data_IF_679146966304
#
_entry.id   IF_679146966304
#
_cell.length_a   1.000
_cell.length_b   1.000
_cell.length_c   1.000
_cell.angle_alpha   90.00
_cell.angle_beta   90.00
_cell.angle_gamma   90.00
#
_symmetry.space_group_name_H-M   'P 1'
#
loop_
_entity.id
_entity.type
_entity.pdbx_description
1 polymer ?
#
# COMPACT_ATOMS: atom_id res chain seq x y z
N UNK A 1 43.73 45.37 -12.38
CA UNK A 1 43.19 44.84 -11.26
C UNK A 1 41.35 45.37 -11.06
N UNK A 2 41.48 46.42 -11.23
CA UNK A 2 40.31 47.36 -10.97
C UNK A 2 39.04 46.85 -12.30
N UNK A 3 38.90 46.32 -12.93
CA UNK A 3 38.16 46.07 -13.98
C UNK A 3 37.37 44.85 -13.45
N UNK A 4 38.08 43.72 -12.77
CA UNK A 4 37.92 42.47 -11.96
C UNK A 4 36.73 42.73 -11.03
N UNK A 5 36.84 43.82 -10.52
CA UNK A 5 36.26 44.30 -9.03
C UNK A 5 35.19 44.66 -9.29
N UNK A 6 35.06 45.71 -11.05
CA UNK A 6 33.31 46.33 -10.95
C UNK A 6 33.02 45.35 -11.67
N UNK A 7 33.27 43.96 -12.48
CA UNK A 7 32.49 43.13 -13.20
C UNK A 7 31.60 42.08 -11.94
N UNK A 8 32.69 41.74 -11.15
CA UNK A 8 31.75 41.31 -10.10
C UNK A 8 30.87 42.36 -8.91
N UNK A 9 31.15 43.57 -8.88
CA UNK A 9 30.00 44.24 -8.07
C UNK A 9 28.87 44.44 -9.19
N UNK A 10 29.21 44.42 -10.21
CA UNK A 10 27.86 44.29 -10.85
C UNK A 10 26.83 42.97 -11.67
N UNK A 11 27.49 42.10 -11.28
CA UNK A 11 26.40 40.77 -10.60
C UNK A 11 26.14 40.92 -9.42
N UNK A 12 26.42 41.48 -8.81
CA UNK A 12 26.12 40.96 -7.35
C UNK A 12 25.27 41.85 -7.43
N UNK A 13 25.07 43.17 -7.97
CA UNK A 13 24.48 44.44 -7.78
C UNK A 13 22.92 43.81 -8.74
N UNK A 14 23.13 43.08 -9.98
CA UNK A 14 22.13 42.16 -10.64
C UNK A 14 21.38 41.24 -9.68
N UNK A 15 22.00 40.07 -8.90
CA UNK A 15 21.15 39.56 -8.60
C UNK A 15 20.50 40.04 -6.94
N UNK A 16 21.04 40.80 -6.39
CA UNK A 16 20.14 41.43 -5.31
C UNK A 16 19.03 42.51 -5.62
N UNK A 17 19.16 42.93 -7.11
CA UNK A 17 17.89 43.50 -7.88
C UNK A 17 16.93 42.84 -7.77
N UNK A 18 17.27 41.68 -8.39
CA UNK A 18 16.19 40.43 -8.96
C UNK A 18 15.29 39.72 -7.53
N UNK A 19 16.31 39.72 -6.63
CA UNK A 19 16.04 39.11 -5.90
C UNK A 19 14.58 39.83 -4.88
N UNK A 20 14.91 41.57 -4.51
CA UNK A 20 14.44 42.52 -4.41
C UNK A 20 13.05 42.51 -4.90
N UNK A 21 13.32 42.30 -6.24
CA UNK A 21 11.64 42.54 -6.95
C UNK A 21 10.74 41.52 -7.02
N UNK A 22 11.26 40.37 -6.83
CA UNK A 22 10.44 38.89 -6.58
C UNK A 22 9.65 39.81 -5.11
N UNK A 23 10.42 40.12 -4.20
CA UNK A 23 9.42 40.16 -2.90
C UNK A 23 8.59 41.34 -2.64
N UNK A 24 8.29 42.30 -3.55
CA UNK A 24 7.40 43.28 -3.56
C UNK A 24 6.38 43.40 -5.16
N UNK A 25 5.84 42.29 -5.73
CA UNK A 25 4.63 42.54 -6.11
C UNK A 25 3.72 41.31 -5.62
N UNK A 26 2.69 41.32 -4.71
CA UNK A 26 1.63 40.99 -4.24
C UNK A 26 0.47 41.65 -4.81
N UNK A 27 0.26 41.47 -6.27
CA UNK A 27 -0.77 41.63 -6.98
C UNK A 27 -1.04 40.72 -8.89
N UNK A 28 -1.64 39.84 -8.32
CA UNK A 28 -1.98 38.96 -9.77
C UNK A 28 -1.41 39.18 -11.00
N UNK A 29 -0.92 37.90 -11.04
CA UNK A 29 -0.91 37.13 -12.43
C UNK A 29 0.09 35.68 -12.23
N UNK A 30 -0.34 34.77 -13.49
CA UNK A 30 -0.68 33.22 -13.31
C UNK A 30 0.16 31.80 -13.38
N UNK A 31 1.73 32.19 -13.23
CA UNK A 31 2.52 31.31 -13.58
C UNK A 31 3.44 30.54 -12.12
N UNK A 32 3.62 31.24 -11.32
CA UNK A 32 3.67 31.03 -9.97
C UNK A 32 2.74 30.38 -9.03
N UNK A 33 1.41 30.65 -9.15
CA UNK A 33 0.32 29.71 -8.83
C UNK A 33 -0.03 28.68 -9.11
N UNK A 34 0.88 28.48 -10.10
CA UNK A 34 0.71 27.29 -10.80
C UNK A 34 0.93 26.05 -10.26
N UNK A 35 2.64 26.04 -9.79
CA UNK A 35 2.84 24.99 -9.06
C UNK A 35 2.74 24.92 -7.79
N UNK A 36 2.61 26.01 -7.14
CA UNK A 36 1.89 25.99 -5.87
C UNK A 36 0.68 25.31 -5.22
N UNK A 37 -0.35 25.68 -6.45
CA UNK A 37 -1.90 25.34 -6.91
C UNK A 37 -1.45 23.54 -6.83
N UNK A 38 -0.70 23.33 -8.02
CA UNK A 38 -0.50 22.31 -8.54
C UNK A 38 0.24 21.05 -7.03
N UNK A 39 1.48 21.35 -6.36
CA UNK A 39 1.91 20.85 -5.21
C UNK A 39 0.71 20.80 -3.92
N UNK A 40 -0.02 22.31 -3.70
CA UNK A 40 -1.58 22.08 -2.82
C UNK A 40 -2.02 21.11 -2.97
N UNK A 41 -2.29 20.70 -4.28
CA UNK A 41 -3.51 20.10 -4.42
C UNK A 41 -2.68 18.62 -4.44
N UNK A 42 -1.95 17.97 -4.94
CA UNK A 42 -1.16 16.89 -4.50
C UNK A 42 -0.99 16.25 -2.95
N UNK A 43 -0.77 17.65 -2.16
CA UNK A 43 -0.91 17.01 -0.88
C UNK A 43 -1.89 17.00 -0.04
N UNK A 44 -3.10 17.96 -0.59
CA UNK A 44 -4.14 17.55 -0.13
C UNK A 44 -4.96 16.25 -0.73
N UNK A 45 -4.95 16.04 -1.73
CA UNK A 45 -5.28 14.43 -2.28
C UNK A 45 -4.60 13.37 -1.13
N UNK A 46 -3.26 13.35 -1.00
CA UNK A 46 -2.37 12.52 -0.64
C UNK A 46 -2.86 12.60 0.62
N UNK A 47 -2.89 13.80 1.86
CA UNK A 47 -3.73 13.41 2.68
C UNK A 47 -5.08 12.72 2.98
N UNK A 48 -6.38 13.53 2.01
CA UNK A 48 -7.52 12.76 2.07
C UNK A 48 -6.95 11.21 1.99
N UNK A 49 -6.09 10.52 0.60
CA UNK A 49 -6.25 9.28 0.82
C UNK A 49 -5.69 8.61 2.03
N UNK A 50 -4.98 9.04 2.86
CA UNK A 50 -3.98 8.49 4.09
C UNK A 50 -5.07 8.67 4.91
N UNK A 51 -6.12 9.74 5.55
CA UNK A 51 -7.12 9.96 6.30
C UNK A 51 -7.99 8.76 6.03
N UNK A 52 -8.62 8.47 4.51
CA UNK A 52 -9.27 7.64 4.20
C UNK A 52 -8.82 6.08 4.46
N UNK A 53 -7.90 5.66 3.78
CA UNK A 53 -6.69 4.65 4.00
C UNK A 53 -6.70 4.36 5.37
N UNK A 54 -6.68 4.74 6.69
CA UNK A 54 -6.60 4.83 7.99
C UNK A 54 -7.87 4.63 8.92
N UNK A 55 -8.68 4.98 8.15
CA UNK A 55 -9.90 5.23 8.96
C UNK A 55 -10.74 3.67 8.53
N UNK A 56 -10.56 3.47 6.99
CA UNK A 56 -10.98 1.81 6.97
C UNK A 56 -9.96 0.85 7.51
N UNK A 57 -8.92 1.09 7.80
CA UNK A 57 -7.42 -0.01 8.67
C UNK A 57 -8.11 0.25 9.76
N UNK A 58 -8.55 0.77 9.98
CA UNK A 58 -9.13 0.62 11.98
C UNK A 58 -10.44 -0.26 11.78
N UNK A 59 -11.04 0.43 11.26
CA UNK A 59 -12.77 0.03 11.06
C UNK A 59 -12.41 -1.78 10.09
N UNK A 60 -11.47 -1.84 9.45
CA UNK A 60 -11.28 -3.11 8.66
C UNK A 60 -10.63 -4.18 10.08
N UNK A 61 -9.59 -3.53 10.92
CA UNK A 61 -9.29 -4.72 11.83
C UNK A 61 -10.42 -4.91 12.78
N UNK A 62 -11.04 -3.82 12.93
CA UNK A 62 -12.09 -4.52 14.10
C UNK A 62 -13.12 -5.65 13.70
N UNK A 63 -13.21 -4.90 12.65
CA UNK A 63 -14.59 -6.11 11.22
C UNK A 63 -13.94 -7.37 11.19
N UNK A 64 -12.38 -7.88 11.46
CA UNK A 64 -11.68 -8.73 11.10
C UNK A 64 -11.25 -9.48 12.32
N UNK A 65 -11.53 -8.68 13.31
CA UNK A 65 -11.42 -9.71 14.40
C UNK A 65 -12.66 -10.40 15.07
N UNK A 66 -13.32 -9.49 15.15
CA UNK A 66 -15.32 -9.73 15.14
C UNK A 66 -15.38 -11.52 14.33
N UNK A 67 -15.12 -11.06 13.28
CA UNK A 67 -15.24 -12.30 12.02
C UNK A 67 -14.47 -13.46 12.54
N UNK A 68 -12.97 -13.40 13.22
CA UNK A 68 -12.13 -13.92 14.03
C UNK A 68 -12.60 -14.95 14.97
N UNK A 69 -13.52 -14.24 15.70
CA UNK A 69 -13.98 -14.67 17.13
C UNK A 69 -15.31 -15.32 16.80
N UNK A 70 -16.05 -14.79 15.61
CA UNK A 70 -17.47 -15.55 15.28
C UNK A 70 -16.96 -17.26 14.94
N UNK A 71 -16.05 -17.16 13.59
CA UNK A 71 -15.92 -18.55 13.17
C UNK A 71 -15.36 -19.45 13.74
N UNK A 72 -13.94 -18.74 14.74
CA UNK A 72 -13.62 -20.29 15.51
C UNK A 72 -14.54 -20.78 16.43
N UNK A 73 -15.66 -20.19 16.45
CA UNK A 73 -16.36 -20.98 17.74
C UNK A 73 -16.71 -22.39 16.86
N UNK A 74 -16.76 -23.51 17.70
CA UNK A 74 -16.69 -25.30 17.38
C UNK A 74 -17.70 -25.43 16.58
N UNK A 75 -18.94 -25.06 16.84
CA UNK A 75 -20.41 -24.84 16.80
C UNK A 75 -20.64 -24.40 14.99
N UNK A 76 -19.46 -23.66 14.57
CA UNK A 76 -19.77 -23.18 13.27
C UNK A 76 -18.35 -23.88 12.19
N UNK A 77 -17.95 -24.81 12.85
CA UNK A 77 -16.40 -25.48 12.03
C UNK A 77 -17.29 -25.86 10.76
N UNK A 78 -16.70 -25.30 9.66
CA UNK A 78 -17.50 -26.03 8.38
C UNK A 78 -15.93 -25.66 7.35
N UNK A 79 -16.28 -25.96 5.95
CA UNK A 79 -14.98 -25.85 5.50
C UNK A 79 -15.20 -25.03 4.35
N UNK A 80 -16.50 -24.09 4.80
CA UNK A 80 -16.86 -22.67 4.90
C UNK A 80 -16.04 -22.01 5.45
N UNK A 81 -16.37 -21.84 6.33
CA UNK A 81 -15.82 -21.15 8.02
C UNK A 81 -14.42 -21.18 8.29
N UNK A 82 -13.43 -21.74 7.64
CA UNK A 82 -12.28 -22.16 6.95
C UNK A 82 -11.43 -21.37 6.09
N UNK A 83 -12.62 -21.49 4.55
CA UNK A 83 -12.11 -20.02 4.21
C UNK A 83 -12.07 -19.11 4.21
N UNK A 84 -13.33 -18.91 4.85
CA UNK A 84 -13.79 -16.96 5.16
C UNK A 84 -12.00 -16.65 7.05
N UNK A 85 -11.79 -17.73 7.40
CA UNK A 85 -11.20 -17.50 8.21
C UNK A 85 -9.33 -17.24 7.85
N UNK A 86 -9.44 -18.09 6.92
CA UNK A 86 -8.26 -17.59 5.57
C UNK A 86 -8.05 -16.47 5.03
N UNK A 87 -9.32 -16.09 5.14
CA UNK A 87 -9.71 -14.60 3.85
C UNK A 87 -9.58 -13.40 5.02
N UNK A 88 -10.31 -13.80 6.39
CA UNK A 88 -9.67 -12.81 7.52
C UNK A 88 -8.16 -12.87 7.53
N UNK A 89 -7.76 -13.65 7.30
CA UNK A 89 -6.09 -13.84 7.52
C UNK A 89 -5.09 -13.00 6.57
N UNK A 90 -5.75 -13.14 5.49
CA UNK A 90 -4.74 -12.20 3.99
C UNK A 90 -5.40 -11.01 4.19
N UNK A 91 -6.80 -10.27 4.64
CA UNK A 91 -6.90 -9.24 5.02
C UNK A 91 -5.94 -8.24 6.12
N UNK A 92 -5.74 -9.14 7.43
CA UNK A 92 -5.21 -8.54 8.51
C UNK A 92 -3.33 -8.60 7.99
N UNK A 93 -3.36 -9.53 7.33
CA UNK A 93 -1.91 -9.30 6.55
C UNK A 93 -2.31 -7.69 5.82
N UNK A 94 -2.60 -7.60 4.88
CA UNK A 94 -3.03 -6.70 4.16
C UNK A 94 -2.40 -5.02 4.69
N UNK A 95 -3.55 -4.99 5.79
CA UNK A 95 -3.70 -4.30 6.81
C UNK A 95 -2.54 -3.77 7.65
N UNK A 96 -1.26 -4.50 8.05
CA UNK A 96 -0.55 -4.41 8.40
C UNK A 96 0.19 -3.90 7.63
N UNK A 97 0.74 -4.89 5.75
CA UNK A 97 1.39 -4.19 5.02
C UNK A 97 1.08 -2.87 4.71
N UNK A 98 -0.19 -2.69 5.09
CA UNK A 98 -0.33 -0.79 4.58
C UNK A 98 -0.06 0.17 5.57
N UNK A 99 0.33 -0.13 6.74
CA UNK A 99 0.82 0.63 7.80
C UNK A 99 2.04 1.50 7.79
N UNK A 100 2.97 0.76 6.91
CA UNK A 100 4.22 1.91 6.65
C UNK A 100 4.32 2.48 6.02
N UNK A 101 3.38 2.58 4.57
CA UNK A 101 3.03 3.57 4.03
C UNK A 101 2.08 4.53 3.87
N UNK A 102 1.36 4.40 4.95
CA UNK A 102 0.75 5.73 6.39
C UNK A 102 1.69 6.58 6.94
N UNK A 103 2.97 6.09 7.43
CA UNK A 103 3.52 6.26 8.06
C UNK A 103 4.30 7.90 7.58
N UNK A 104 4.82 7.25 6.21
CA UNK A 104 5.28 8.34 5.65
C UNK A 104 4.94 9.67 5.59
N UNK A 105 3.56 9.61 5.50
CA UNK A 105 2.49 10.92 5.18
C UNK A 105 2.63 11.84 6.64
N UNK A 106 3.40 10.92 7.32
CA UNK A 106 2.64 11.46 9.04
C UNK A 106 3.84 12.01 9.68
N UNK A 107 4.96 11.04 9.49
CA UNK A 107 6.35 11.31 10.24
C UNK A 107 6.98 11.58 9.54
N UNK A 108 8.23 12.31 9.68
CA UNK A 108 9.44 12.38 9.10
C UNK A 108 10.30 11.58 9.95
N UNK A 109 10.68 10.52 9.39
CA UNK A 109 11.22 9.64 9.61
C UNK A 109 12.47 10.15 9.42
N UNK A 110 13.51 10.48 10.19
CA UNK A 110 15.20 10.63 10.28
C UNK A 110 16.05 9.87 9.37
N UNK A 111 15.73 7.93 9.77
CA UNK A 111 16.28 7.01 9.49
C UNK A 111 15.48 6.56 8.06
N UNK A 112 15.98 7.40 7.18
CA UNK A 112 15.44 6.87 5.61
C UNK A 112 15.83 5.45 5.31
N UNK A 113 17.24 5.20 5.62
CA UNK A 113 17.52 3.64 5.41
C UNK A 113 16.24 2.37 6.09
N UNK A 114 16.15 2.51 7.37
CA UNK A 114 15.04 1.55 7.95
C UNK A 114 13.77 1.77 7.07
N UNK A 115 13.59 2.64 6.81
CA UNK A 115 12.08 2.88 6.12
C UNK A 115 11.86 2.82 4.81
N UNK A 116 13.13 2.86 4.27
CA UNK A 116 13.26 2.00 2.66
C UNK A 116 13.35 0.50 2.37
N UNK A 117 14.22 -0.02 3.86
CA UNK A 117 13.85 -1.54 3.90
C UNK A 117 12.74 -1.87 4.11
N UNK A 118 11.66 -1.17 5.16
CA UNK A 118 10.41 -1.64 5.40
C UNK A 118 9.62 -1.48 4.19
N UNK A 119 9.82 -0.16 3.19
CA UNK A 119 8.90 -0.43 1.88
C UNK A 119 8.90 -1.16 1.51
N UNK A 120 10.05 -1.33 1.14
CA UNK A 120 10.66 -2.56 0.15
C UNK A 120 10.25 -3.97 -0.29
N UNK A 121 9.92 -4.32 1.61
CA UNK A 121 9.41 -5.93 1.85
C UNK A 121 7.91 -5.16 2.18
N UNK A 122 7.11 -4.45 2.67
CA UNK A 122 5.94 -4.21 2.75
C UNK A 122 4.94 -4.23 1.38
N UNK A 123 5.22 -3.85 0.46
CA UNK A 123 5.00 -3.38 -1.03
C UNK A 123 4.60 -4.86 -1.84
N UNK A 124 5.72 -6.03 -1.87
CA UNK A 124 5.39 -7.22 -2.40
C UNK A 124 4.22 -7.77 -0.94
N UNK A 125 4.48 -7.52 -0.06
CA UNK A 125 3.48 -8.55 0.85
C UNK A 125 1.95 -7.82 0.79
N UNK A 126 1.99 -6.78 0.80
CA UNK A 126 0.46 -6.32 0.41
C UNK A 126 -0.25 -6.49 -0.85
N UNK A 127 0.69 -6.57 -1.74
CA UNK A 127 0.32 -7.24 -2.96
C UNK A 127 -0.42 -9.04 -3.43
N UNK A 128 0.85 -9.68 -2.29
CA UNK A 128 0.22 -11.25 -1.87
C UNK A 128 -1.02 -11.02 -1.38
N UNK A 129 -1.14 -10.39 -0.45
CA UNK A 129 -2.27 -10.35 0.66
C UNK A 129 -3.37 -10.00 -0.10
N UNK A 130 -3.24 -9.01 -1.09
CA UNK A 130 -4.50 -8.71 -2.25
C UNK A 130 -4.97 -9.89 -2.65
N UNK A 131 -3.75 -10.47 -3.51
CA UNK A 131 -4.17 -11.78 -4.38
C UNK A 131 -4.60 -12.91 -3.54
N UNK A 132 -4.00 -13.10 -2.60
CA UNK A 132 -4.75 -14.24 -1.36
C UNK A 132 -5.89 -13.97 -1.16
N UNK A 133 -6.76 -12.93 -0.98
CA UNK A 133 -7.67 -12.32 -0.81
C UNK A 133 -8.55 -12.56 -1.67
N UNK A 134 -8.17 -12.11 -3.00
CA UNK A 134 -9.11 -12.33 -4.01
C UNK A 134 -9.73 -13.62 -4.54
N UNK A 135 -8.17 -14.73 -4.44
CA UNK A 135 -8.48 -16.25 -4.90
C UNK A 135 -9.18 -16.76 -3.97
N UNK A 136 -9.31 -16.53 -2.43
CA UNK A 136 -10.26 -16.95 -1.41
C UNK A 136 -11.50 -16.65 -1.45
N UNK A 137 -11.83 -15.35 -1.58
CA UNK A 137 -12.69 -15.08 -2.36
C UNK A 137 -13.38 -15.59 -3.01
N UNK A 138 -13.49 -15.93 -4.50
CA UNK A 138 -13.67 -16.50 -5.63
C UNK A 138 -13.78 -18.02 -4.96
N UNK A 139 -12.56 -18.44 -4.20
CA UNK A 139 -12.84 -20.00 -4.08
C UNK A 139 -14.14 -19.54 -2.76
N UNK A 140 -14.59 -18.99 -1.76
CA UNK A 140 -15.95 -19.06 -1.27
C UNK A 140 -17.25 -18.58 -1.87
N UNK A 141 -17.23 -17.85 -2.79
CA UNK A 141 -18.18 -18.09 -4.22
C UNK A 141 -18.87 -19.24 -5.08
N UNK A 142 -17.38 -19.86 -5.56
CA UNK A 142 -16.97 -21.09 -6.19
C UNK A 142 -18.19 -22.04 -5.48
N UNK A 143 -17.56 -22.56 -3.86
CA UNK A 143 -18.31 -23.45 -2.63
C UNK A 143 -19.43 -23.04 -3.13
N UNK A 144 -20.03 -22.14 -2.62
CA UNK A 144 -21.39 -21.68 -2.26
C UNK A 144 -22.27 -22.28 -3.66
N UNK A 145 -21.51 -21.61 -4.61
CA UNK A 145 -22.46 -21.95 -5.98
C UNK A 145 -23.13 -23.84 -6.42
N UNK A 146 -21.09 -24.15 -5.95
CA UNK A 146 -21.55 -25.93 -5.64
C UNK A 146 -22.49 -26.65 -4.90
N UNK A 147 -22.44 -25.70 -3.76
CA UNK A 147 -23.62 -26.18 -2.55
C UNK A 147 -24.85 -26.09 -3.07
N UNK A 148 -24.96 -24.85 -3.98
CA UNK A 148 -26.49 -24.73 -4.18
C UNK A 148 -27.15 -25.65 -5.91
N UNK A 149 -26.08 -25.71 -6.95
CA UNK A 149 -26.34 -26.09 -7.99
C UNK A 149 -26.07 -27.72 -7.87
N UNK A 150 -25.02 -28.23 -7.40
CA UNK A 150 -24.91 -29.57 -7.10
C UNK A 150 -24.48 -30.38 -5.88
N UNK A 151 -25.28 -30.47 -5.39
CA UNK A 151 -25.09 -30.78 -3.76
C UNK A 151 -24.60 -31.97 -3.52
N UNK A 152 -24.34 -32.87 -4.19
CA UNK A 152 -24.09 -34.50 -4.26
C UNK A 152 -22.41 -34.11 -4.42
N UNK A 153 -21.86 -33.68 -5.48
CA UNK A 153 -20.59 -33.29 -6.01
C UNK A 153 -19.94 -32.02 -4.73
N UNK A 154 -20.58 -30.94 -4.11
CA UNK A 154 -20.23 -30.45 -3.12
C UNK A 154 -19.72 -31.14 -2.11
N UNK A 155 -20.34 -32.21 -1.33
CA UNK A 155 -19.82 -32.96 -0.45
C UNK A 155 -18.23 -33.61 -0.78
N UNK A 156 -17.99 -33.69 -1.66
CA UNK A 156 -16.94 -34.34 -2.33
C UNK A 156 -15.87 -33.01 -2.39
N UNK A 157 -16.12 -31.63 -3.03
CA UNK A 157 -15.32 -30.35 -3.40
C UNK A 157 -15.25 -30.34 -1.67
N UNK A 158 -15.94 -29.79 -0.86
CA UNK A 158 -16.14 -28.97 0.53
C UNK A 158 -15.85 -29.99 1.34
N UNK A 159 -14.59 -30.39 1.40
CA UNK A 159 -13.92 -31.06 2.85
C UNK A 159 -12.81 -30.48 3.23
N UNK A 160 -12.61 -30.38 4.27
CA UNK A 160 -11.12 -29.99 4.97
C UNK A 160 -10.34 -30.13 4.52
N UNK A 161 -9.61 -31.29 3.68
CA UNK A 161 -8.66 -31.61 3.47
C UNK A 161 -8.33 -30.48 2.26
N UNK A 162 -9.48 -30.74 0.82
CA UNK A 162 -9.29 -30.10 -0.21
C UNK A 162 -9.53 -28.90 0.06
N UNK A 163 -10.26 -28.10 0.47
CA UNK A 163 -10.12 -26.97 0.92
C UNK A 163 -8.74 -26.63 1.73
N UNK A 164 -7.97 -27.16 2.55
CA UNK A 164 -6.29 -26.97 3.08
C UNK A 164 -5.51 -26.85 1.97
N UNK A 165 -5.83 -27.87 0.96
CA UNK A 165 -4.95 -27.84 -0.31
C UNK A 165 -5.28 -26.62 -1.32
N UNK A 166 -5.98 -26.42 -1.68
CA UNK A 166 -6.51 -25.01 -2.48
C UNK A 166 -5.83 -23.84 -1.13
N UNK A 167 -6.35 -23.62 -0.46
CA UNK A 167 -5.72 -22.77 0.43
C UNK A 167 -4.00 -22.41 -0.04
N UNK A 168 -3.64 -23.78 0.65
CA UNK A 168 -1.71 -24.05 0.51
C UNK A 168 -1.46 -23.46 -0.92
N UNK A 169 -2.37 -23.97 -1.94
CA UNK A 169 -1.68 -23.45 -3.09
C UNK A 169 -2.05 -22.15 -3.60
N UNK A 170 -2.68 -21.84 -3.19
CA UNK A 170 -3.44 -20.08 -3.32
C UNK A 170 -1.94 -19.41 -2.71
N UNK A 171 -1.40 -20.39 -1.76
CA UNK A 171 -0.47 -19.14 -0.70
C UNK A 171 1.10 -19.14 -1.56
N UNK A 172 1.00 -20.42 -2.21
CA UNK A 172 2.52 -21.05 -2.65
C UNK A 172 2.38 -20.01 -4.08
N UNK A 173 1.10 -20.22 -4.96
CA UNK A 173 1.31 -19.03 -5.87
C UNK A 173 1.41 -17.99 -5.86
N UNK A 174 0.93 -16.98 -4.49
CA UNK A 174 1.10 -15.50 -4.51
C UNK A 174 2.77 -15.83 -3.85
N UNK A 175 3.49 -16.27 -3.07
CA UNK A 175 4.89 -16.16 -3.11
C UNK A 175 5.42 -15.91 -4.80
N UNK A 176 5.06 -17.37 -5.11
CA UNK A 176 6.13 -17.54 -6.16
C UNK A 176 5.81 -16.27 -7.38
N UNK A 177 4.67 -15.83 -7.62
CA UNK A 177 4.49 -14.63 -8.13
C UNK A 177 5.33 -13.23 -7.65
N UNK A 178 5.78 -13.06 -6.58
CA UNK A 178 6.30 -12.34 -5.55
C UNK A 178 7.79 -12.44 -5.58
N UNK A 179 8.46 -13.55 -6.28
CA UNK A 179 10.16 -14.24 -5.81
C UNK A 179 10.54 -12.98 -6.81
N UNK A 180 9.79 -12.64 -8.09
CA UNK A 180 10.78 -11.71 -8.94
C UNK A 180 10.30 -10.15 -8.84
N UNK A 181 9.61 -9.57 -7.68
CA UNK A 181 10.08 -8.69 -7.52
C UNK A 181 10.90 -8.69 -6.33
N UNK A 182 11.14 -9.68 -5.68
CA UNK A 182 12.25 -9.45 -4.36
C UNK A 182 13.52 -9.91 -5.52
N UNK A 183 13.60 -10.05 -6.42
CA UNK A 183 14.69 -9.83 -7.09
C UNK A 183 14.93 -8.68 -8.01
N UNK A 184 13.99 -7.77 -8.05
CA UNK A 184 13.88 -6.55 -9.05
C UNK A 184 14.40 -5.80 -8.40
N UNK A 185 14.25 -5.34 -6.63
CA UNK A 185 14.46 -4.42 -5.98
C UNK A 185 15.79 -4.39 -5.42
N UNK A 186 16.31 -6.04 -5.89
CA UNK A 186 17.79 -6.15 -5.31
C UNK A 186 18.82 -6.04 -6.47
N UNK A 187 18.45 -5.96 -7.51
CA UNK A 187 19.09 -5.50 -8.62
C UNK A 187 19.09 -3.84 -8.87
N UNK A 188 18.06 -3.09 -8.76
CA UNK A 188 18.35 -1.72 -8.40
C UNK A 188 18.90 -1.68 -7.47
N UNK A 189 19.63 -1.64 -6.71
CA UNK A 189 19.72 -1.30 -5.19
C UNK A 189 21.65 -1.50 -5.70
N UNK A 190 21.60 -2.95 -6.46
CA UNK A 190 23.35 -2.96 -7.40
C UNK A 190 23.76 -2.21 -8.08
N UNK A 191 22.68 -1.36 -8.86
CA UNK A 191 22.90 -0.77 -10.35
C UNK A 191 23.45 0.91 -9.65
N UNK A 192 23.21 1.04 -8.56
CA UNK A 192 23.33 2.78 -7.99
C UNK A 192 24.74 2.13 -7.07
N UNK A 193 25.61 1.53 -7.02
CA UNK A 193 26.68 1.45 -6.52
C UNK A 193 27.77 1.09 -7.83
#
# INVERSE_FOLDING_TARGET
MSSLTILELSIKNLNDTDVTRATMTSSESPVENVDVSCLKHHNDVNMAFTVIRTTLAVFGVAANMVTAVVLTNRRLWSPTSMLLLSLVVYDAIFLLASIPPSVKGMFITNDLRGYSTLMGVSYPIRYMAQMGSIYTTVTVTVERFLIVLVPLQARVFCTFGNTRKILFAVLVFCIVFNIPRCFFNQLWDASDQ
#
